data_IF_345403243128
#
_entry.id   IF_345403243128
#
_cell.length_a   1.000
_cell.length_b   1.000
_cell.length_c   1.000
_cell.angle_alpha   90.00
_cell.angle_beta   90.00
_cell.angle_gamma   90.00
#
_symmetry.space_group_name_H-M   'P 1'
#
loop_
_entity.id
_entity.type
_entity.pdbx_description
1 polymer ?
#
# COMPACT_ATOMS: atom_id res chain seq x y z
N UNK A 1 18.98 13.53 -0.64
CA UNK A 1 18.31 12.41 0.55
C UNK A 1 16.75 12.60 0.79
N UNK A 2 16.35 11.50 0.90
CA UNK A 2 14.89 11.23 1.02
C UNK A 2 14.02 12.66 2.52
N UNK A 3 12.97 12.98 2.03
CA UNK A 3 12.43 14.03 3.21
C UNK A 3 11.24 13.18 3.78
N UNK A 4 10.94 12.73 4.69
CA UNK A 4 9.50 12.15 5.38
C UNK A 4 8.72 13.73 6.05
N UNK A 5 7.91 13.95 5.34
CA UNK A 5 6.85 14.31 6.59
C UNK A 5 5.55 14.36 6.60
N UNK A 6 4.55 14.75 7.69
CA UNK A 6 3.43 14.00 8.24
C UNK A 6 2.61 14.76 7.09
N UNK A 7 1.47 14.17 7.19
CA UNK A 7 0.11 14.41 6.40
C UNK A 7 -1.04 14.58 6.60
N UNK A 8 -2.15 14.86 7.04
CA UNK A 8 -3.40 15.01 7.45
C UNK A 8 -3.96 14.91 6.14
N UNK A 9 -5.05 13.42 6.44
CA UNK A 9 -6.12 13.02 5.24
C UNK A 9 -7.31 13.18 5.88
N UNK A 10 -8.44 12.87 5.12
CA UNK A 10 -9.44 13.21 5.08
C UNK A 10 -9.97 12.36 6.20
N UNK A 11 -10.56 13.17 7.19
CA UNK A 11 -11.35 12.36 8.81
C UNK A 11 -10.70 12.57 9.48
N UNK A 12 -9.35 12.96 9.68
CA UNK A 12 -8.27 13.29 10.96
C UNK A 12 -7.46 11.61 11.06
N UNK A 13 -6.87 10.97 9.62
CA UNK A 13 -6.08 10.60 9.42
C UNK A 13 -4.92 10.89 9.04
N UNK A 14 -4.00 9.99 9.75
CA UNK A 14 -2.43 10.66 9.13
C UNK A 14 -1.57 9.47 8.18
N UNK A 15 -0.83 10.24 7.57
CA UNK A 15 0.24 9.11 6.95
C UNK A 15 1.44 10.18 7.40
N UNK A 16 2.81 9.24 6.81
CA UNK A 16 4.25 9.94 6.48
C UNK A 16 4.25 9.69 5.05
N UNK A 17 4.85 10.64 4.18
CA UNK A 17 4.82 10.76 3.20
C UNK A 17 6.94 11.18 3.16
N UNK A 18 7.26 9.97 1.88
CA UNK A 18 8.72 9.89 2.20
C UNK A 18 8.91 10.51 0.68
N UNK A 19 9.59 11.64 0.60
CA UNK A 19 9.90 12.04 -0.85
C UNK A 19 11.25 11.06 -1.37
N UNK A 20 11.14 10.73 -2.41
CA UNK A 20 12.22 9.57 -2.74
C UNK A 20 12.95 10.24 -4.21
N UNK A 21 14.00 10.16 -4.01
CA UNK A 21 15.16 9.81 -5.75
C UNK A 21 14.41 9.93 -6.57
N UNK A 22 13.86 10.87 -7.49
CA UNK A 22 13.43 10.50 -8.52
C UNK A 22 14.42 9.51 -9.42
N UNK A 23 13.27 8.14 -10.29
CA UNK A 23 13.42 7.17 -11.15
C UNK A 23 14.14 8.19 -12.49
N UNK A 24 15.80 8.33 -12.98
CA UNK A 24 16.59 9.00 -13.76
C UNK A 24 16.01 7.96 -15.22
N UNK A 25 15.52 8.03 -15.75
CA UNK A 25 15.84 7.09 -17.54
C UNK A 25 17.29 6.62 -17.58
N UNK A 26 17.06 5.25 -17.68
CA UNK A 26 18.68 4.42 -17.88
C UNK A 26 19.53 4.30 -16.44
N UNK A 27 19.01 4.54 -15.54
CA UNK A 27 19.98 4.21 -14.44
C UNK A 27 21.25 2.82 -15.25
N UNK A 28 22.27 3.33 -15.17
CA UNK A 28 23.40 2.27 -15.51
C UNK A 28 23.03 1.31 -14.17
N UNK A 29 23.40 0.14 -14.64
CA UNK A 29 23.21 -1.48 -13.80
C UNK A 29 23.98 -1.01 -12.73
N UNK A 30 25.36 -0.47 -12.77
CA UNK A 30 25.93 -0.02 -11.91
C UNK A 30 25.29 0.72 -10.59
N UNK A 31 24.57 1.61 -10.83
CA UNK A 31 24.04 2.63 -10.35
C UNK A 31 22.57 2.14 -9.98
N UNK A 32 22.18 1.50 -10.23
CA UNK A 32 21.17 0.54 -9.19
C UNK A 32 21.67 -0.27 -8.24
N UNK A 33 22.52 -0.74 -8.04
CA UNK A 33 22.79 -1.50 -6.80
C UNK A 33 23.63 -0.44 -5.71
N UNK A 34 23.58 0.61 -6.55
CA UNK A 34 24.05 2.14 -5.27
C UNK A 34 23.06 2.73 -5.06
N UNK A 35 21.43 2.54 -6.14
CA UNK A 35 20.30 2.96 -5.42
C UNK A 35 19.78 2.10 -4.71
N UNK A 36 19.34 0.56 -4.83
CA UNK A 36 19.42 -0.49 -4.01
C UNK A 36 18.73 0.19 -2.32
N UNK A 37 20.50 0.46 -1.59
CA UNK A 37 20.54 0.83 -0.41
C UNK A 37 19.52 2.33 -0.11
N UNK A 38 18.96 3.20 -1.40
CA UNK A 38 17.69 4.18 -1.17
C UNK A 38 16.09 3.99 -1.81
N UNK A 39 16.61 2.34 -2.00
CA UNK A 39 14.58 2.09 -2.52
C UNK A 39 14.42 0.75 -1.49
N UNK A 40 15.30 0.30 -0.65
CA UNK A 40 15.02 -0.42 0.92
C UNK A 40 13.79 0.08 1.38
N UNK A 41 13.87 1.43 1.45
CA UNK A 41 12.63 2.59 2.01
C UNK A 41 11.50 2.05 1.11
N UNK A 42 11.38 1.90 0.02
CA UNK A 42 9.95 1.49 -1.01
C UNK A 42 9.54 0.46 -0.52
N UNK A 43 10.34 -0.62 -0.51
CA UNK A 43 10.08 -2.29 0.05
C UNK A 43 9.22 -1.90 1.44
N UNK A 44 9.58 -0.81 2.17
CA UNK A 44 8.76 -0.85 3.56
C UNK A 44 7.56 -0.18 3.58
N UNK A 45 7.25 0.55 2.29
CA UNK A 45 5.96 1.22 2.16
C UNK A 45 4.90 0.40 2.08
N UNK A 46 3.71 0.87 2.70
CA UNK A 46 2.67 0.52 2.64
C UNK A 46 1.43 0.90 1.90
N UNK A 47 2.56 1.62 0.88
CA UNK A 47 1.31 2.34 -0.58
C UNK A 47 2.66 3.18 -1.82
N UNK A 48 2.40 3.03 -2.58
CA UNK A 48 3.53 3.66 -3.52
C UNK A 48 2.51 4.83 -3.98
N UNK A 49 2.80 6.09 -4.16
CA UNK A 49 2.56 7.26 -5.18
C UNK A 49 3.42 7.07 -6.52
N UNK A 50 3.18 6.91 -7.41
CA UNK A 50 3.71 6.98 -8.91
C UNK A 50 3.49 8.33 -9.71
N UNK A 51 3.69 9.53 -9.62
CA UNK A 51 3.72 10.60 -10.08
C UNK A 51 4.58 10.49 -11.72
N UNK A 52 3.50 10.71 -12.73
CA UNK A 52 3.88 10.88 -13.67
C UNK A 52 3.23 12.48 -14.16
N UNK A 53 4.24 12.59 -15.24
CA UNK A 53 4.32 14.25 -16.18
C UNK A 53 2.91 13.86 -17.12
N UNK A 54 1.82 13.85 -16.96
CA UNK A 54 1.29 13.17 -18.21
C UNK A 54 0.84 14.80 -19.54
N UNK A 55 2.05 15.84 -19.04
CA UNK A 55 2.26 16.78 -20.07
C UNK A 55 3.29 16.30 -21.17
N UNK A 56 3.93 15.10 -20.69
CA UNK A 56 5.44 14.77 -21.56
C UNK A 56 4.83 13.89 -22.49
N UNK A 57 5.55 13.57 -23.75
CA UNK A 57 4.73 12.64 -24.78
C UNK A 57 5.62 11.69 -24.55
N UNK A 58 6.33 11.53 -23.59
CA UNK A 58 6.64 9.92 -23.52
C UNK A 58 6.40 9.91 -22.13
N UNK A 59 5.41 10.50 -21.60
CA UNK A 59 4.39 9.99 -20.13
C UNK A 59 4.08 8.68 -20.11
N UNK A 60 3.33 7.72 -20.81
CA UNK A 60 3.71 6.60 -20.69
C UNK A 60 4.48 5.23 -21.02
N UNK A 61 5.97 5.96 -21.37
CA UNK A 61 7.36 5.18 -22.12
C UNK A 61 7.43 4.95 -20.41
N UNK A 62 7.60 6.36 -19.82
CA UNK A 62 8.47 6.51 -18.55
C UNK A 62 7.45 6.03 -17.55
N UNK A 63 6.59 5.76 -17.27
CA UNK A 63 5.36 5.10 -16.38
C UNK A 63 5.81 3.98 -16.31
N UNK A 64 5.60 3.23 -17.70
CA UNK A 64 6.45 1.81 -18.05
C UNK A 64 7.39 1.26 -17.25
N UNK A 65 8.80 2.16 -17.61
CA UNK A 65 9.93 1.96 -17.20
C UNK A 65 9.85 1.93 -15.65
N UNK A 66 9.17 2.81 -15.20
CA UNK A 66 9.38 2.87 -13.80
C UNK A 66 8.79 1.32 -12.69
N UNK A 67 7.80 1.21 -13.40
CA UNK A 67 6.62 -0.17 -13.01
C UNK A 67 7.48 -1.55 -13.37
N UNK A 68 8.43 -1.81 -14.48
CA UNK A 68 9.52 -2.30 -14.68
C UNK A 68 10.23 -3.07 -13.66
N UNK A 69 11.37 -1.20 -13.36
CA UNK A 69 12.56 -1.35 -12.37
C UNK A 69 11.61 -1.58 -10.82
N UNK A 70 10.23 -1.35 -10.53
CA UNK A 70 9.86 -1.65 -9.00
C UNK A 70 9.53 -3.59 -9.14
N UNK A 71 9.38 -3.68 -10.12
CA UNK A 71 8.98 -5.04 -10.54
C UNK A 71 10.42 -6.16 -9.69
N UNK A 72 11.65 -5.22 -10.79
CA UNK A 72 12.94 -5.69 -10.47
C UNK A 72 13.59 -6.23 -9.28
N UNK A 73 13.31 -4.87 -8.66
CA UNK A 73 13.71 -4.40 -7.00
C UNK A 73 12.74 -5.57 -5.65
N UNK A 74 11.59 -6.21 -6.30
CA UNK A 74 10.56 -6.81 -5.60
C UNK A 74 9.60 -6.10 -5.17
N UNK A 75 9.54 -4.73 -5.27
CA UNK A 75 8.55 -3.87 -5.15
C UNK A 75 7.04 -4.30 -5.65
N UNK A 76 7.10 -4.74 -6.78
CA UNK A 76 5.53 -4.78 -7.63
C UNK A 76 4.14 -5.25 -6.96
N UNK A 77 4.78 -6.00 -5.61
CA UNK A 77 3.65 -6.14 -4.92
C UNK A 77 2.98 -4.90 -4.39
N UNK A 78 3.58 -4.06 -3.91
CA UNK A 78 2.78 -2.60 -3.05
C UNK A 78 1.81 -2.25 -3.75
N UNK A 79 0.69 -2.21 -2.56
CA UNK A 79 -0.19 -1.12 -3.80
C UNK A 79 0.57 -0.10 -4.20
N UNK A 80 -0.44 0.78 -5.28
CA UNK A 80 0.39 1.79 -5.89
C UNK A 80 -1.07 3.00 -6.56
N UNK A 81 -0.49 4.01 -6.30
CA UNK A 81 -1.77 4.94 -7.04
C UNK A 81 -1.11 6.12 -8.01
N UNK A 82 -1.36 5.84 -8.95
CA UNK A 82 -1.04 6.42 -10.20
C UNK A 82 -1.29 8.17 -10.42
N UNK A 83 -0.28 9.41 -9.84
CA UNK A 83 -0.42 10.10 -9.77
C UNK A 83 -0.43 10.89 -11.32
N UNK A 84 -1.41 11.51 -12.50
CA UNK A 84 -1.36 11.81 -13.76
C UNK A 84 -1.08 13.35 -12.85
N UNK A 85 0.17 14.17 -12.72
CA UNK A 85 0.23 15.32 -12.70
C UNK A 85 0.53 16.20 -13.92
N UNK A 86 0.38 17.40 -13.43
CA UNK A 86 0.61 18.51 -14.26
C UNK A 86 -0.42 18.62 -15.27
N UNK A 87 -1.68 18.23 -14.78
CA UNK A 87 -3.04 19.09 -15.47
C UNK A 87 -2.74 20.22 -16.58
N UNK A 88 -2.42 21.11 -15.54
CA UNK A 88 -2.38 22.45 -15.78
C UNK A 88 -2.09 22.97 -17.24
N UNK A 89 -0.40 22.17 -17.78
CA UNK A 89 -0.46 21.98 -18.89
C UNK A 89 -1.00 21.50 -19.88
N UNK A 90 -2.16 20.52 -19.73
CA UNK A 90 -2.85 20.24 -21.05
C UNK A 90 -3.51 21.12 -22.06
N UNK A 91 -3.15 20.93 -23.18
CA UNK A 91 -4.04 21.99 -23.98
C UNK A 91 -5.26 21.38 -24.43
N UNK A 92 -6.05 20.25 -24.27
CA UNK A 92 -7.27 19.91 -23.53
C UNK A 92 -7.72 19.21 -22.45
N UNK A 93 -8.38 19.71 -21.20
CA UNK A 93 -9.08 19.00 -20.49
C UNK A 93 -9.66 17.87 -20.13
N UNK A 94 -9.57 17.02 -21.09
CA UNK A 94 -10.63 15.84 -21.68
C UNK A 94 -9.40 14.81 -21.46
N UNK A 95 -7.85 15.33 -22.29
CA UNK A 95 -7.19 14.46 -22.45
C UNK A 95 -6.41 13.77 -20.92
N UNK A 96 -6.84 14.47 -19.56
CA UNK A 96 -6.78 14.31 -18.28
C UNK A 96 -7.51 12.63 -18.37
N UNK A 97 -8.74 12.99 -18.31
CA UNK A 97 -10.30 11.56 -18.40
C UNK A 97 -9.37 10.51 -18.85
N UNK A 98 -8.69 10.52 -20.87
CA UNK A 98 -8.47 9.84 -21.24
C UNK A 98 -7.22 8.86 -20.83
N UNK A 99 -6.26 9.98 -20.45
CA UNK A 99 -5.45 9.25 -19.71
C UNK A 99 -5.53 8.34 -18.09
N UNK A 100 -6.36 8.54 -17.67
CA UNK A 100 -6.95 7.84 -16.63
C UNK A 100 -7.37 6.38 -16.88
N UNK A 101 -7.96 6.46 -17.90
CA UNK A 101 -8.15 4.90 -18.85
C UNK A 101 -7.15 3.70 -19.15
N UNK A 102 -6.01 4.02 -19.20
CA UNK A 102 -4.33 3.79 -18.99
C UNK A 102 -3.90 3.45 -18.15
N UNK A 103 -4.31 3.48 -16.70
CA UNK A 103 -3.82 3.35 -15.30
C UNK A 103 -4.36 3.20 -14.53
N UNK A 104 -5.00 2.02 -14.34
CA UNK A 104 -6.02 1.09 -12.67
C UNK A 104 -5.54 1.76 -11.39
N UNK A 105 -6.46 2.56 -10.83
CA UNK A 105 -6.07 3.56 -9.44
C UNK A 105 -5.30 4.91 -9.80
N UNK A 106 -5.90 5.73 -10.97
CA UNK A 106 -5.19 6.92 -10.81
C UNK A 106 -5.89 8.24 -10.58
N UNK A 107 -5.17 9.12 -10.35
CA UNK A 107 -5.84 10.44 -9.86
C UNK A 107 -5.30 11.60 -10.55
N UNK A 108 -5.60 12.70 -11.38
CA UNK A 108 -5.26 13.50 -11.95
C UNK A 108 -5.23 14.67 -11.33
N UNK A 109 -4.21 15.19 -10.94
CA UNK A 109 -3.68 16.85 -10.03
C UNK A 109 -2.76 17.59 -10.71
N UNK A 110 -2.84 18.76 -10.80
CA UNK A 110 -1.87 19.34 -10.98
C UNK A 110 -1.20 19.97 -9.36
N UNK A 111 0.00 19.31 -9.18
CA UNK A 111 0.28 20.00 -8.07
C UNK A 111 0.66 21.12 -7.62
N UNK A 112 0.95 22.20 -8.69
CA UNK A 112 1.13 23.59 -9.37
C UNK A 112 -0.26 24.11 -8.67
N UNK A 113 -1.71 24.39 -9.22
CA UNK A 113 -2.90 25.34 -8.51
C UNK A 113 -3.16 24.37 -7.33
N UNK A 114 -3.12 23.19 -7.41
CA UNK A 114 -4.08 22.49 -6.15
C UNK A 114 -4.73 21.43 -6.51
N UNK A 115 -5.17 21.66 -7.96
CA UNK A 115 -6.47 20.93 -8.76
C UNK A 115 -6.33 19.36 -8.52
N UNK A 116 -6.94 18.86 -8.02
CA UNK A 116 -7.40 17.40 -7.84
C UNK A 116 -6.35 16.80 -6.80
N UNK A 117 -5.89 17.55 -5.27
CA UNK A 117 -4.99 17.24 -4.84
C UNK A 117 -6.60 16.72 -3.23
N UNK A 118 -7.62 17.69 -3.47
CA UNK A 118 -8.21 16.55 -2.40
C UNK A 118 -8.83 15.29 -2.99
N UNK A 119 -8.64 14.90 -3.75
CA UNK A 119 -9.05 13.76 -4.67
C UNK A 119 -8.16 12.30 -4.39
N UNK A 120 -6.98 12.99 -4.99
CA UNK A 120 -5.84 12.05 -4.47
C UNK A 120 -5.85 11.90 -2.41
N UNK A 121 -5.90 13.01 -1.89
CA UNK A 121 -5.74 12.35 -0.44
C UNK A 121 -6.91 11.83 0.16
N UNK A 122 -8.05 11.72 -0.38
CA UNK A 122 -9.27 10.85 -0.09
C UNK A 122 -9.22 9.08 -0.82
N UNK A 123 -8.43 9.08 -2.20
CA UNK A 123 -7.74 7.90 -2.80
C UNK A 123 -6.39 7.40 -2.01
N UNK A 124 -6.01 8.02 -1.17
CA UNK A 124 -4.99 7.65 -0.24
C UNK A 124 -5.45 7.15 0.89
N UNK A 125 -6.11 7.85 1.61
CA UNK A 125 -7.21 7.22 2.88
C UNK A 125 -8.07 6.67 2.50
N UNK A 126 -8.37 5.87 1.12
CA UNK A 126 -9.02 4.73 0.71
C UNK A 126 -8.04 3.61 0.86
N UNK A 127 -7.16 3.33 0.20
CA UNK A 127 -6.15 2.85 -0.25
C UNK A 127 -5.41 2.36 0.71
N UNK A 128 -5.15 3.61 1.87
CA UNK A 128 -4.28 2.76 2.99
C UNK A 128 -5.20 2.17 5.05
N UNK A 129 -6.42 2.27 4.49
CA UNK A 129 -7.31 2.53 5.54
C UNK A 129 -8.56 1.99 5.37
N UNK A 130 -9.21 1.89 3.89
CA UNK A 130 -10.29 1.30 2.90
C UNK A 130 -10.19 -0.33 2.69
N UNK A 131 -9.68 -0.72 2.07
CA UNK A 131 -8.89 -1.64 1.77
C UNK A 131 -8.72 -2.81 2.76
N UNK A 132 -9.65 -3.46 2.92
CA UNK A 132 -9.78 -4.54 3.61
C UNK A 132 -9.80 -6.10 3.04
N UNK A 133 -8.46 -6.90 3.55
CA UNK A 133 -8.03 -7.81 3.06
C UNK A 133 -8.96 -8.70 4.05
N UNK A 134 -9.61 -9.64 3.59
CA UNK A 134 -10.37 -11.02 4.20
C UNK A 134 -9.44 -11.88 4.76
N UNK A 135 -9.66 -11.72 6.27
CA UNK A 135 -8.50 -12.74 7.19
C UNK A 135 -9.04 -14.01 8.10
N UNK A 136 -8.56 -14.96 8.11
CA UNK A 136 -8.87 -16.04 9.29
C UNK A 136 -7.65 -16.06 9.85
N UNK A 137 -7.70 -15.87 11.32
CA UNK A 137 -6.14 -16.43 12.22
C UNK A 137 -6.93 -17.20 13.18
N UNK A 138 -6.12 -17.80 13.51
CA UNK A 138 -6.33 -18.93 15.34
C UNK A 138 -4.94 -18.09 15.70
N UNK A 139 -5.14 -17.17 17.15
CA UNK A 139 -3.85 -16.26 17.56
C UNK A 139 -4.37 -17.14 19.45
N UNK A 140 -3.09 -17.51 19.93
CA UNK A 140 -3.22 -17.73 21.29
C UNK A 140 -3.44 -16.37 21.95
N UNK A 141 -3.91 -16.65 23.73
CA UNK A 141 -3.90 -15.71 24.53
C UNK A 141 -3.00 -14.59 24.58
N UNK A 142 -1.87 -15.17 24.63
CA UNK A 142 -0.52 -14.45 24.61
C UNK A 142 -0.80 -13.53 24.19
N UNK A 143 -1.50 -13.46 22.73
CA UNK A 143 -0.71 -12.75 21.71
C UNK A 143 -2.13 -11.55 21.88
N UNK A 144 -2.18 -11.55 22.85
CA UNK A 144 -3.42 -10.42 23.47
C UNK A 144 -3.08 -8.80 22.58
N UNK A 145 -1.86 -8.55 21.83
CA UNK A 145 -1.62 -7.11 21.40
C UNK A 145 -2.32 -7.19 19.79
N UNK A 146 -2.03 -8.33 18.87
CA UNK A 146 -2.90 -8.82 18.15
C UNK A 146 -4.13 -8.47 17.96
N UNK A 147 -4.94 -9.50 18.96
CA UNK A 147 -5.88 -9.70 19.51
C UNK A 147 -6.65 -8.17 19.39
N UNK A 148 -6.00 -7.64 20.68
CA UNK A 148 -6.92 -5.87 20.71
C UNK A 148 -6.72 -5.37 19.11
N UNK A 149 -5.52 -5.37 18.56
CA UNK A 149 -5.61 -4.58 16.98
C UNK A 149 -6.20 -4.94 16.33
N UNK A 150 -7.05 -6.86 16.10
CA UNK A 150 -7.68 -6.60 15.34
C UNK A 150 -9.22 -6.47 15.57
N UNK A 151 -9.62 -6.40 16.86
CA UNK A 151 -10.48 -5.85 17.25
C UNK A 151 -10.67 -3.91 17.30
N UNK A 152 -9.78 -3.70 17.16
CA UNK A 152 -9.57 -1.78 17.13
C UNK A 152 -10.15 -1.93 15.60
N UNK A 153 -9.31 -2.28 14.82
CA UNK A 153 -9.14 -1.90 13.28
C UNK A 153 -10.16 -3.14 12.33
N UNK A 154 -10.47 -4.17 12.64
CA UNK A 154 -10.57 -5.15 11.98
C UNK A 154 -12.18 -5.32 11.78
N UNK A 155 -12.83 -5.65 10.55
CA UNK A 155 -14.70 -5.99 10.57
C UNK A 155 -14.32 -7.07 10.75
N UNK A 156 -14.94 -7.36 12.06
CA UNK A 156 -15.04 -8.96 12.49
C UNK A 156 -16.36 -9.23 12.13
N UNK A 157 -15.92 -10.56 11.20
CA UNK A 157 -17.18 -11.13 10.91
C UNK A 157 -17.78 -12.62 11.94
N UNK A 158 -16.56 -13.25 12.42
CA UNK A 158 -16.96 -14.15 13.93
C UNK A 158 -15.89 -14.11 14.34
N UNK A 159 -15.89 -14.90 15.57
CA UNK A 159 -15.03 -14.63 16.87
C UNK A 159 -15.42 -16.35 17.69
N UNK A 160 -14.52 -16.72 17.52
CA UNK A 160 -14.66 -18.06 18.44
C UNK A 160 -13.29 -18.51 19.56
N UNK A 161 -14.07 -18.69 20.53
CA UNK A 161 -13.22 -18.33 21.65
C UNK A 161 -12.90 -20.25 21.54
N UNK A 162 -11.54 -20.65 21.96
CA UNK A 162 -10.88 -21.68 21.92
C UNK A 162 -10.08 -21.82 23.74
N UNK A 163 -9.70 -23.82 23.29
CA UNK A 163 -8.61 -23.86 24.49
C UNK A 163 -7.60 -22.99 24.34
N UNK A 164 -6.83 -22.12 24.76
CA UNK A 164 -5.26 -21.58 24.73
C UNK A 164 -5.91 -20.05 23.85
N UNK A 165 -6.49 -20.14 22.84
CA UNK A 165 -7.03 -18.74 21.94
C UNK A 165 -8.06 -18.63 21.89
N UNK A 166 -8.44 -17.75 20.50
CA UNK A 166 -9.42 -17.57 19.57
C UNK A 166 -9.08 -17.48 18.31
N UNK A 167 -9.99 -18.20 17.70
CA UNK A 167 -10.18 -17.88 16.38
C UNK A 167 -10.93 -16.89 15.56
N UNK A 168 -9.78 -16.19 15.27
CA UNK A 168 -11.01 -14.52 14.17
C UNK A 168 -10.72 -14.96 12.96
N UNK A 169 -12.18 -14.42 12.20
CA UNK A 169 -12.69 -14.11 11.09
C UNK A 169 -13.02 -13.04 10.59
N UNK A 170 -12.79 -12.36 9.51
CA UNK A 170 -13.19 -10.97 9.02
C UNK A 170 -12.55 -10.73 8.11
N UNK A 171 -11.97 -9.49 8.32
CA UNK A 171 -11.53 -8.47 7.16
C UNK A 171 -10.53 -7.31 8.01
N UNK A 172 -9.35 -6.99 7.78
CA UNK A 172 -8.38 -6.15 8.23
C UNK A 172 -8.04 -5.58 7.26
N UNK A 173 -7.03 -3.99 7.37
CA UNK A 173 -6.68 -3.17 6.52
C UNK A 173 -5.57 -4.06 5.60
N UNK A 174 -5.36 -4.07 4.12
CA UNK A 174 -4.25 -5.31 4.23
C UNK A 174 -3.12 -4.77 4.40
N UNK A 175 -2.34 -3.57 4.89
CA UNK A 175 -1.27 -2.73 5.86
C UNK A 175 -0.94 -4.05 6.40
N UNK A 176 -1.83 -4.35 7.22
CA UNK A 176 -1.82 -5.28 8.71
C UNK A 176 -1.85 -6.42 8.24
N UNK A 177 -1.92 -7.25 7.48
CA UNK A 177 -2.12 -8.64 6.81
C UNK A 177 -0.69 -9.31 7.53
N UNK A 178 0.50 -8.92 6.87
CA UNK A 178 1.86 -9.12 7.47
C UNK A 178 1.96 -9.51 9.02
N UNK A 179 1.30 -8.42 9.48
CA UNK A 179 1.89 -8.79 11.14
C UNK A 179 0.80 -9.83 11.50
N UNK A 180 -0.46 -10.41 11.07
CA UNK A 180 -1.03 -11.86 11.33
C UNK A 180 -0.32 -12.97 10.38
N UNK A 181 0.49 -12.67 9.50
CA UNK A 181 0.89 -14.07 8.70
C UNK A 181 0.84 -14.88 9.17
N UNK A 182 2.07 -15.35 10.22
CA UNK A 182 1.95 -16.59 11.22
C UNK A 182 0.59 -17.15 11.67
N UNK A 183 -0.25 -16.54 11.69
CA UNK A 183 -1.60 -16.94 12.48
C UNK A 183 -2.63 -17.22 11.93
N UNK A 184 -2.87 -16.85 10.67
CA UNK A 184 -3.22 -17.18 9.24
C UNK A 184 -3.62 -18.74 9.02
N UNK A 185 -4.87 -19.04 9.68
CA UNK A 185 -5.44 -20.65 8.75
C UNK A 185 -5.36 -20.96 7.57
N UNK A 186 -4.71 -21.92 7.41
CA UNK A 186 -4.88 -22.62 6.19
C UNK A 186 -6.02 -23.19 5.32
N UNK A 187 -6.59 -23.17 4.59
CA UNK A 187 -7.55 -24.21 3.90
C UNK A 187 -7.37 -25.79 4.47
N UNK A 188 -7.96 -26.38 5.20
CA UNK A 188 -8.23 -27.97 5.89
C UNK A 188 -7.06 -27.87 6.94
N UNK A 189 -6.84 -26.84 7.87
CA UNK A 189 -5.88 -27.05 9.00
C UNK A 189 -6.74 -27.73 10.11
N UNK A 190 -7.16 -28.91 10.30
CA UNK A 190 -7.58 -29.27 11.44
C UNK A 190 -6.64 -28.39 13.53
N UNK A 191 -8.09 -28.78 13.68
CA UNK A 191 -7.63 -28.02 15.25
C UNK A 191 -6.97 -28.36 15.52
N UNK A 192 -5.68 -27.35 16.60
CA UNK A 192 -4.92 -27.87 17.96
C UNK A 192 -5.38 -29.00 18.43
N UNK A 193 -4.71 -30.01 18.75
CA UNK A 193 -4.59 -31.08 19.26
C UNK A 193 -3.38 -30.48 20.17
N UNK A 194 -3.55 -29.70 21.22
CA UNK A 194 -2.11 -29.81 22.29
C UNK A 194 -1.93 -30.99 22.73
N UNK A 195 -0.91 -31.18 22.79
CA UNK A 195 -0.49 -32.59 23.94
C UNK A 195 -0.71 -32.43 25.08
N UNK A 196 -1.28 -33.55 25.80
CA UNK A 196 -1.57 -33.15 27.36
C UNK A 196 0.24 -33.76 27.62
N UNK A 197 0.69 -32.91 28.22
CA UNK A 197 2.07 -33.31 28.97
C UNK A 197 1.30 -33.67 30.03
N UNK A 198 1.49 -35.01 30.53
CA UNK A 198 0.82 -35.29 31.98
C UNK A 198 1.86 -34.96 33.18
N UNK A 199 1.33 -34.78 34.11
CA UNK A 199 2.44 -34.52 35.13
C UNK A 199 1.20 -35.18 36.72
#
# INVERSE_FOLDING_TARGET
DPTTRHVELPGGYQALLTDTVGFIQKLPTTLVAAFRATLEEIAEADLLLHVVDISHPSALNQAQAVQHTLKEIGAGHIPMITVLNKIDRLADPQAARAAIQHYPQSVAISARTGDGLPDMLALLRNALYETYTPILVRLPYQQGQLISLFHEVGQIERVEHERGGVLMQGSIPGRLTAQFSLWQVRPGEKKMEVEEEEI
#
